data_IF_200768098493
#
_entry.id   IF_200768098493
#
_cell.length_a   1.000
_cell.length_b   1.000
_cell.length_c   1.000
_cell.angle_alpha   90.00
_cell.angle_beta   90.00
_cell.angle_gamma   90.00
#
_symmetry.space_group_name_H-M   'P 1'
#
loop_
_entity.id
_entity.type
_entity.pdbx_description
1 polymer ?
#
# COMPACT_ATOMS: atom_id res chain seq x y z
N UNK A 1 -3.64 -8.72 7.34
CA UNK A 1 -3.88 -9.02 8.74
C UNK A 1 -4.76 -8.22 9.38
N UNK A 2 -4.56 -8.31 10.54
CA UNK A 2 -6.16 -7.27 11.39
C UNK A 2 -4.82 -6.90 12.43
N UNK A 3 -5.28 -5.63 12.53
CA UNK A 3 -4.97 -4.54 13.79
C UNK A 3 -5.42 -5.07 15.20
N UNK A 4 -5.17 -6.10 15.72
CA UNK A 4 -5.65 -6.33 16.75
C UNK A 4 -5.02 -6.36 18.46
N UNK A 5 -3.59 -5.88 17.89
CA UNK A 5 -2.47 -5.63 18.61
C UNK A 5 -1.82 -4.52 18.07
N UNK A 6 -0.56 -4.21 19.46
CA UNK A 6 0.01 -2.82 18.90
C UNK A 6 0.93 -3.44 18.04
N UNK A 7 1.61 -3.12 16.83
CA UNK A 7 2.43 -3.46 15.70
C UNK A 7 3.49 -2.32 15.95
N UNK A 8 4.78 -2.24 16.54
CA UNK A 8 5.27 -1.36 16.47
C UNK A 8 6.51 -0.79 15.61
N UNK A 9 6.51 -2.02 14.89
CA UNK A 9 7.30 -2.27 13.21
C UNK A 9 6.68 -1.32 12.51
N UNK A 10 4.97 -1.14 12.18
CA UNK A 10 4.29 -0.67 10.95
C UNK A 10 3.96 0.46 11.65
N UNK A 11 3.01 0.48 12.81
CA UNK A 11 2.69 1.59 13.25
C UNK A 11 2.85 1.72 15.20
N UNK A 12 3.95 2.36 14.97
CA UNK A 12 4.59 2.46 16.16
C UNK A 12 3.57 3.35 17.35
N UNK A 13 2.81 3.58 18.26
CA UNK A 13 2.45 4.03 19.34
C UNK A 13 0.73 4.25 18.88
N UNK A 14 0.53 3.08 17.91
CA UNK A 14 -1.17 3.46 17.84
C UNK A 14 -1.90 1.78 18.55
N UNK A 15 -3.09 2.30 19.31
CA UNK A 15 -3.78 1.36 19.76
C UNK A 15 -4.19 0.27 18.80
N UNK A 16 -4.80 -1.08 18.99
CA UNK A 16 -5.18 -1.55 18.21
C UNK A 16 -6.24 -1.19 17.13
N UNK A 17 -7.05 -1.53 16.48
CA UNK A 17 -8.28 -0.27 16.19
C UNK A 17 -9.27 -1.30 15.76
N UNK A 18 -8.73 -2.88 15.51
CA UNK A 18 -9.42 -4.27 14.96
C UNK A 18 -9.98 -4.44 13.81
N UNK A 19 -9.38 -3.19 12.91
CA UNK A 19 -9.75 -3.23 11.43
C UNK A 19 -8.74 -4.35 10.70
N UNK A 20 -9.07 -4.70 9.45
CA UNK A 20 -8.34 -5.55 8.76
C UNK A 20 -7.89 -4.68 7.56
N UNK A 21 -6.40 -5.08 7.19
CA UNK A 21 -5.67 -4.62 6.29
C UNK A 21 -4.91 -5.62 5.50
N UNK A 22 -4.56 -4.80 3.91
CA UNK A 22 -4.74 -5.77 3.05
C UNK A 22 -3.45 -4.95 2.04
N UNK A 23 -2.37 -5.33 2.66
CA UNK A 23 -0.79 -4.71 1.89
C UNK A 23 -0.11 -5.61 0.69
N UNK A 24 0.07 -4.81 -0.70
CA UNK A 24 1.23 -5.44 -1.58
C UNK A 24 2.72 -4.88 -0.69
N UNK A 25 3.78 -5.99 -0.32
CA UNK A 25 4.97 -5.59 -0.04
C UNK A 25 5.48 -5.89 -1.53
N UNK A 26 7.06 -4.68 -1.79
CA UNK A 26 8.28 -5.41 -2.27
C UNK A 26 9.38 -5.23 -1.52
N UNK A 27 9.98 -6.90 -2.19
CA UNK A 27 11.01 -6.93 -0.88
C UNK A 27 12.31 -7.23 -1.89
N UNK A 28 13.05 -5.74 -1.61
CA UNK A 28 14.52 -6.30 -2.47
C UNK A 28 15.36 -6.72 -1.45
N UNK A 29 16.02 -8.14 -1.62
CA UNK A 29 16.92 -8.82 -0.67
C UNK A 29 18.35 -9.29 -1.78
N UNK A 30 19.19 -8.65 -0.84
CA UNK A 30 20.48 -8.42 -1.45
C UNK A 30 21.28 -10.47 -0.50
N UNK A 31 22.52 -10.77 -1.61
CA UNK A 31 22.77 -12.17 -0.18
C UNK A 31 23.75 -11.85 -0.64
N UNK A 32 24.61 -12.70 0.28
CA UNK A 32 26.12 -12.89 0.19
C UNK A 32 26.64 -14.37 0.74
N UNK A 33 26.80 -15.18 -0.85
CA UNK A 33 26.91 -16.39 -1.14
C UNK A 33 25.22 -17.17 -1.13
N UNK A 34 25.02 -17.85 -0.32
CA UNK A 34 23.39 -18.27 0.46
C UNK A 34 22.61 -18.19 1.85
N UNK A 35 23.50 -17.08 2.03
CA UNK A 35 22.88 -16.36 3.05
C UNK A 35 22.63 -14.42 2.53
N UNK A 36 21.25 -14.34 3.26
CA UNK A 36 20.62 -12.94 3.11
C UNK A 36 21.41 -11.88 4.43
N UNK A 37 21.99 -10.90 3.83
CA UNK A 37 23.16 -9.84 4.41
C UNK A 37 22.39 -8.42 4.69
N UNK A 38 21.38 -8.29 3.53
CA UNK A 38 20.52 -6.89 3.44
C UNK A 38 19.04 -7.29 3.20
N UNK A 39 18.45 -6.40 3.29
CA UNK A 39 16.54 -6.71 3.17
C UNK A 39 16.12 -5.15 3.43
N UNK A 40 15.52 -4.81 2.44
CA UNK A 40 14.69 -3.71 2.08
C UNK A 40 13.14 -4.19 1.75
N UNK A 41 12.32 -3.29 2.75
CA UNK A 41 10.74 -3.84 2.31
C UNK A 41 10.09 -2.29 2.08
N UNK A 42 8.86 -2.41 1.13
CA UNK A 42 8.66 -1.27 0.74
C UNK A 42 7.00 -1.61 0.92
N UNK A 43 6.56 -0.64 1.49
CA UNK A 43 4.88 -0.88 1.77
C UNK A 43 4.25 0.87 1.77
N UNK A 44 3.25 0.90 1.34
CA UNK A 44 2.34 2.11 1.44
C UNK A 44 1.81 2.17 2.62
N UNK A 45 2.33 2.77 3.95
CA UNK A 45 1.76 3.28 4.76
C UNK A 45 0.69 4.20 4.91
N UNK A 46 0.31 5.43 3.97
CA UNK A 46 -1.00 5.65 3.48
C UNK A 46 -1.97 5.05 3.85
N UNK A 47 -1.53 4.08 2.86
CA UNK A 47 -2.75 3.34 2.68
C UNK A 47 -3.59 2.43 3.69
N UNK A 48 -2.43 1.80 4.42
CA UNK A 48 -2.35 0.81 5.83
C UNK A 48 -3.09 1.94 6.36
N UNK A 49 -2.59 3.45 7.08
CA UNK A 49 -3.03 3.79 7.88
C UNK A 49 -4.48 4.56 7.69
N UNK A 50 -4.84 4.42 6.14
CA UNK A 50 -6.20 4.67 6.06
C UNK A 50 -6.82 3.18 6.28
N UNK A 51 -6.56 2.32 5.90
CA UNK A 51 -7.27 1.04 6.17
C UNK A 51 -7.48 0.65 7.44
N UNK A 52 -6.89 1.20 8.25
CA UNK A 52 -7.13 1.19 10.22
C UNK A 52 -7.93 2.63 10.49
N UNK A 53 -8.21 3.26 9.71
CA UNK A 53 -9.10 4.39 9.99
C UNK A 53 -7.97 5.27 11.01
N UNK A 54 -7.18 5.95 10.89
CA UNK A 54 -6.33 6.63 11.84
C UNK A 54 -5.62 7.86 11.10
N UNK A 55 -6.05 7.88 9.41
CA UNK A 55 -5.87 8.88 8.74
C UNK A 55 -7.57 8.77 7.75
N UNK A 56 -7.62 10.16 8.11
CA UNK A 56 -8.41 11.00 7.29
C UNK A 56 -8.22 11.11 5.76
N UNK A 57 -8.28 10.00 4.78
CA UNK A 57 -7.79 10.10 3.33
C UNK A 57 -9.37 10.26 2.36
N UNK A 58 -10.69 10.48 2.44
CA UNK A 58 -11.56 11.02 2.09
C UNK A 58 -11.04 12.34 0.76
N UNK A 59 -10.19 12.87 1.51
CA UNK A 59 -9.80 14.00 0.31
C UNK A 59 -8.35 14.03 -0.46
N UNK A 60 -8.03 13.18 -0.24
CA UNK A 60 -6.65 12.72 -0.64
C UNK A 60 -6.21 11.51 -1.35
N UNK A 61 -5.67 11.52 -2.43
CA UNK A 61 -5.52 10.60 -3.51
C UNK A 61 -4.71 9.34 -2.90
N UNK A 62 -5.16 8.85 -1.73
CA UNK A 62 -4.44 7.27 -1.40
C UNK A 62 -5.26 6.32 -1.43
N UNK A 63 -4.46 5.24 -1.70
CA UNK A 63 -5.37 3.81 -2.22
C UNK A 63 -5.63 3.03 -1.08
N UNK A 64 -6.60 2.38 -0.69
CA UNK A 64 -6.98 1.08 0.08
C UNK A 64 -6.52 -0.07 -0.19
N UNK A 65 -7.67 -0.96 0.37
CA UNK A 65 -6.95 -2.39 0.09
C UNK A 65 -6.67 -2.66 -1.40
N UNK A 66 -7.50 -1.70 -2.05
CA UNK A 66 -7.86 -2.33 -3.70
C UNK A 66 -6.53 -2.22 -4.60
N UNK A 67 -5.40 -1.41 -4.12
CA UNK A 67 -4.39 -1.84 -4.56
C UNK A 67 -3.85 -2.87 -4.44
N UNK A 68 -3.77 -3.39 -3.41
CA UNK A 68 -3.42 -5.08 -2.96
C UNK A 68 -4.02 -5.83 -3.55
N UNK A 69 -5.11 -5.91 -3.81
CA UNK A 69 -5.88 -6.72 -4.73
C UNK A 69 -6.10 -6.90 -6.06
N UNK A 70 -5.54 -5.38 -6.50
CA UNK A 70 -4.80 -5.73 -7.33
C UNK A 70 -3.96 -6.60 -8.04
N UNK A 71 -2.84 -6.71 -7.08
CA UNK A 71 -1.79 -7.56 -7.52
C UNK A 71 -2.40 -8.58 -7.36
N UNK A 72 -2.86 -9.66 -6.87
CA UNK A 72 -3.80 -10.80 -7.03
C UNK A 72 -4.71 -11.29 -8.41
N UNK A 73 -5.22 -10.18 -8.53
CA UNK A 73 -5.70 -9.78 -9.79
C UNK A 73 -5.82 -8.74 -10.50
N UNK A 74 -4.96 -8.86 -12.01
CA UNK A 74 -4.39 -8.41 -12.75
C UNK A 74 -5.68 -7.76 -13.64
N UNK A 75 -7.02 -8.14 -13.56
CA UNK A 75 -8.27 -7.52 -14.44
C UNK A 75 -8.58 -6.42 -13.74
N UNK A 76 -8.41 -6.37 -12.48
CA UNK A 76 -9.33 -5.00 -11.51
C UNK A 76 -8.46 -3.89 -12.19
N UNK A 77 -9.01 -2.64 -11.73
CA UNK A 77 -8.65 -1.50 -12.44
C UNK A 77 -7.49 -0.89 -11.94
N UNK A 78 -6.62 -0.11 -12.98
CA UNK A 78 -5.13 0.61 -12.39
C UNK A 78 -5.37 2.18 -12.43
N UNK A 79 -4.43 2.49 -11.29
CA UNK A 79 -4.68 3.95 -11.78
C UNK A 79 -5.44 4.17 -11.58
N UNK A 80 -6.80 4.59 -10.51
CA UNK A 80 -8.03 5.04 -10.37
C UNK A 80 -8.10 6.78 -10.05
N UNK A 81 -7.27 6.92 -9.28
CA UNK A 81 -6.88 8.74 -8.99
C UNK A 81 -6.71 9.01 -10.51
N UNK A 82 -6.01 8.62 -11.28
CA UNK A 82 -5.49 8.63 -12.61
C UNK A 82 -6.63 9.35 -13.68
N UNK A 83 -7.56 8.32 -13.96
CA UNK A 83 -8.29 7.68 -14.66
C UNK A 83 -8.81 9.12 -15.49
N UNK A 84 -8.89 9.98 -15.24
CA UNK A 84 -9.49 11.52 -15.56
C UNK A 84 -8.26 12.32 -16.01
N UNK A 85 -7.14 12.40 -15.67
CA UNK A 85 -5.99 12.61 -16.09
C UNK A 85 -5.01 11.92 -17.42
N UNK A 86 -5.53 11.09 -17.16
CA UNK A 86 -5.12 9.65 -18.23
C UNK A 86 -5.95 10.01 -19.10
N UNK A 87 -7.01 10.10 -20.09
CA UNK A 87 -8.10 10.42 -20.82
C UNK A 87 -7.81 11.91 -21.23
N UNK A 88 -7.51 12.82 -20.01
CA UNK A 88 -7.84 14.11 -20.53
C UNK A 88 -5.85 14.72 -21.71
N UNK A 89 -5.09 13.59 -20.96
CA UNK A 89 -3.39 13.60 -21.70
C UNK A 89 -3.12 12.51 -22.67
N UNK A 90 -4.46 12.02 -23.24
CA UNK A 90 -4.09 11.23 -24.40
C UNK A 90 -4.21 12.47 -25.60
N UNK A 91 -3.09 11.58 -26.47
CA UNK A 91 -2.74 12.60 -27.87
C UNK A 91 -1.96 13.92 -27.28
N UNK A 92 -1.57 14.01 -26.39
CA UNK A 92 -0.96 15.24 -25.95
C UNK A 92 0.93 14.49 -25.67
N UNK A 93 1.63 15.66 -26.82
CA UNK A 93 2.79 15.46 -26.05
C UNK A 93 3.27 15.72 -24.35
N UNK A 94 4.30 14.70 -24.56
CA UNK A 94 4.43 14.62 -22.90
C UNK A 94 6.23 15.74 -23.20
#
# INVERSE_FOLDING_TARGET
FKHDQVLDRYFPGIPPTGQEVELATVLIVKFRGDKVCHEHIYWDQGSALKQISVLDADHLPIAGAEAARKVLDEHRPSNIFMEDAWATSEGKPI
#
